data_IF_848489961249
#
_entry.id   IF_848489961249
#
_cell.length_a   1.000
_cell.length_b   1.000
_cell.length_c   1.000
_cell.angle_alpha   90.00
_cell.angle_beta   90.00
_cell.angle_gamma   90.00
#
_symmetry.space_group_name_H-M   'P 1'
#
loop_
_entity.id
_entity.type
_entity.pdbx_description
1 polymer ?
#
# COMPACT_ATOMS: atom_id res chain seq x y z
N UNK A 1 16.21 -5.50 14.89
CA UNK A 1 15.47 -3.40 14.87
C UNK A 1 16.39 -3.26 14.01
N UNK A 2 15.73 -2.80 12.67
CA UNK A 2 15.66 -2.29 11.10
C UNK A 2 16.49 -0.92 12.22
N UNK A 3 16.67 0.03 10.91
CA UNK A 3 17.27 1.35 10.74
C UNK A 3 15.64 2.33 10.75
N UNK A 4 15.66 3.31 11.28
CA UNK A 4 13.88 3.33 10.81
C UNK A 4 14.64 4.93 10.47
N UNK A 5 13.84 5.47 9.34
CA UNK A 5 13.91 6.90 8.50
C UNK A 5 12.62 8.11 8.79
N UNK A 6 13.05 8.82 8.02
CA UNK A 6 11.66 9.70 8.32
C UNK A 6 11.20 9.85 6.52
N UNK A 7 10.27 9.90 6.70
CA UNK A 7 9.49 10.55 5.20
C UNK A 7 8.51 11.70 5.24
N UNK A 8 8.98 12.91 4.26
CA UNK A 8 8.22 13.78 4.36
C UNK A 8 7.56 14.17 3.17
N UNK A 9 6.39 14.25 3.29
CA UNK A 9 5.57 14.60 1.77
C UNK A 9 5.61 16.01 1.48
N UNK A 10 5.91 16.33 0.56
CA UNK A 10 5.18 17.51 -0.13
C UNK A 10 3.86 17.34 -1.45
N UNK A 11 3.19 18.43 -1.23
CA UNK A 11 3.44 19.87 -0.71
C UNK A 11 2.54 19.66 0.74
N UNK A 12 2.50 19.01 1.24
CA UNK A 12 1.24 18.73 2.73
C UNK A 12 2.18 18.34 3.85
N UNK A 13 3.26 18.05 3.51
CA UNK A 13 4.40 18.91 5.05
C UNK A 13 3.96 17.88 5.72
N UNK A 14 3.29 16.36 5.41
CA UNK A 14 3.10 15.12 6.35
C UNK A 14 4.15 14.47 6.59
N UNK A 15 4.88 14.13 7.70
CA UNK A 15 6.11 13.31 8.06
C UNK A 15 5.27 12.35 8.65
N UNK A 16 6.04 11.02 8.41
CA UNK A 16 5.83 9.24 8.88
C UNK A 16 7.17 8.76 9.15
N UNK A 17 7.13 7.73 10.00
CA UNK A 17 8.26 7.04 10.27
C UNK A 17 8.18 5.36 9.14
N UNK A 18 9.59 5.20 8.38
CA UNK A 18 9.67 3.89 7.80
C UNK A 18 10.87 3.22 8.46
N UNK A 19 10.48 1.93 8.49
CA UNK A 19 11.24 0.82 8.59
C UNK A 19 12.19 0.45 7.01
N UNK A 20 13.26 0.07 7.34
CA UNK A 20 14.19 -0.39 6.36
C UNK A 20 14.08 -1.49 5.47
N UNK A 21 12.91 -2.29 6.49
CA UNK A 21 12.18 -3.71 6.05
C UNK A 21 10.89 -3.71 5.20
N UNK A 22 10.14 -2.51 5.25
CA UNK A 22 8.93 -1.83 4.66
C UNK A 22 9.20 -1.09 3.61
N UNK A 23 8.22 -0.98 2.62
CA UNK A 23 7.98 0.35 1.42
C UNK A 23 7.29 1.45 1.96
N UNK A 24 7.66 2.46 1.32
CA UNK A 24 7.31 3.82 1.93
C UNK A 24 5.92 3.55 1.85
N UNK A 25 5.06 3.19 0.99
CA UNK A 25 3.30 2.77 1.20
C UNK A 25 2.67 2.34 2.18
N UNK A 26 3.54 0.77 2.41
CA UNK A 26 3.70 0.06 3.83
C UNK A 26 3.62 1.23 4.79
N UNK A 27 4.78 1.62 5.56
CA UNK A 27 5.05 2.68 6.44
C UNK A 27 3.68 3.53 6.58
N UNK A 28 3.42 4.02 5.55
CA UNK A 28 2.36 4.81 5.34
C UNK A 28 1.21 4.03 6.09
N UNK A 29 0.53 3.72 5.23
CA UNK A 29 -0.86 2.71 5.50
C UNK A 29 -1.16 1.97 7.20
N UNK A 30 0.73 1.93 7.56
CA UNK A 30 0.45 1.28 8.96
C UNK A 30 0.19 2.87 9.95
N UNK A 31 0.79 3.66 9.89
CA UNK A 31 0.00 4.84 10.57
C UNK A 31 -0.37 5.48 9.81
N UNK A 32 -1.75 5.26 9.35
CA UNK A 32 -3.21 5.72 8.95
C UNK A 32 -2.78 6.88 7.64
N UNK A 33 -2.07 6.56 6.94
CA UNK A 33 -1.63 7.92 6.23
C UNK A 33 -2.06 6.88 4.48
N UNK A 34 -3.42 7.74 4.24
CA UNK A 34 -3.36 7.27 2.71
C UNK A 34 -2.94 8.04 1.86
N UNK A 35 -1.75 6.88 1.29
CA UNK A 35 -1.41 7.83 -0.32
C UNK A 35 -1.58 6.78 -1.37
N UNK A 36 -1.86 7.94 -2.54
CA UNK A 36 -2.38 7.68 -4.19
C UNK A 36 -1.42 5.78 -4.17
N UNK A 37 -2.42 4.86 -4.82
CA UNK A 37 -1.93 3.85 -4.95
C UNK A 37 -2.87 2.88 -5.63
N UNK A 38 -2.48 1.45 -6.42
CA UNK A 38 -3.20 1.24 -7.21
C UNK A 38 -2.98 -0.93 -6.70
N UNK A 39 -1.92 -1.08 -7.82
CA UNK A 39 -2.24 -2.67 -7.35
C UNK A 39 -1.00 -3.11 -6.01
N UNK A 40 -0.09 -2.19 -5.69
CA UNK A 40 0.75 -2.36 -4.98
C UNK A 40 2.20 -2.96 -5.44
N UNK A 41 2.26 -3.28 -6.09
CA UNK A 41 2.81 -4.99 -6.65
C UNK A 41 3.59 -3.82 -8.36
N UNK A 42 4.04 -2.59 -8.02
CA UNK A 42 4.89 -1.72 -9.35
C UNK A 42 4.54 -2.15 -10.35
N UNK A 43 2.87 -1.97 -10.83
CA UNK A 43 2.34 -2.13 -12.15
C UNK A 43 1.82 -1.21 -12.59
N UNK A 44 1.17 -0.51 -11.61
CA UNK A 44 0.64 0.71 -12.42
C UNK A 44 0.94 2.00 -12.60
N UNK A 45 1.68 2.55 -11.73
CA UNK A 45 2.27 4.00 -11.81
C UNK A 45 1.17 4.86 -11.00
N UNK A 46 -0.15 4.38 -10.12
CA UNK A 46 -0.59 4.82 -9.28
C UNK A 46 -0.05 5.81 -7.91
N UNK A 47 0.77 4.89 -7.55
CA UNK A 47 1.83 5.92 -6.61
C UNK A 47 3.00 6.39 -6.73
N UNK A 48 3.07 6.67 -8.20
CA UNK A 48 4.64 7.23 -8.70
C UNK A 48 4.47 8.75 -8.17
N UNK A 49 5.92 8.83 -7.56
CA UNK A 49 6.07 10.49 -7.10
C UNK A 49 7.47 10.79 -7.21
N UNK A 50 7.55 11.98 -7.04
CA UNK A 50 9.09 12.79 -7.68
C UNK A 50 10.01 12.17 -6.12
N UNK A 51 11.16 11.79 -5.63
CA UNK A 51 12.16 11.54 -4.75
C UNK A 51 12.75 12.75 -5.00
N UNK A 52 12.77 13.91 -3.95
CA UNK A 52 13.41 15.08 -3.65
C UNK A 52 15.12 15.19 -3.18
N UNK A 53 14.61 14.19 -2.18
CA UNK A 53 16.02 14.12 -1.35
C UNK A 53 16.08 12.80 -0.42
N UNK A 54 17.51 12.21 -0.43
CA UNK A 54 17.23 11.09 0.49
C UNK A 54 17.55 9.67 -0.65
N UNK A 55 17.46 8.64 -0.08
CA UNK A 55 18.03 6.99 -1.16
C UNK A 55 17.23 6.24 -0.58
N UNK A 56 16.76 5.65 -2.25
CA UNK A 56 16.12 4.69 -2.00
C UNK A 56 16.65 2.97 -2.72
N UNK A 57 16.46 2.11 -2.25
CA UNK A 57 15.70 0.72 -2.92
C UNK A 57 14.95 0.42 -3.55
N UNK A 58 15.12 0.68 -4.93
CA UNK A 58 13.46 -0.32 -5.75
C UNK A 58 13.24 -1.54 -5.54
N UNK A 59 12.79 -2.41 -5.17
CA UNK A 59 12.28 -3.31 -5.44
C UNK A 59 11.58 -4.02 -6.71
N UNK A 60 11.80 -4.98 -7.45
CA UNK A 60 10.70 -5.34 -9.07
C UNK A 60 9.71 -4.65 -8.83
N UNK A 61 9.58 -3.82 -10.18
CA UNK A 61 8.80 -3.10 -11.15
C UNK A 61 8.42 -3.64 -12.42
N UNK A 62 7.96 -3.10 -13.13
CA UNK A 62 7.77 -3.23 -14.98
C UNK A 62 7.89 -1.64 -14.69
N UNK A 63 8.80 -1.58 -16.32
CA UNK A 63 8.99 -0.44 -16.81
C UNK A 63 7.88 0.39 -17.36
N UNK A 64 6.95 -0.68 -17.87
CA UNK A 64 5.92 0.21 -17.96
C UNK A 64 5.08 1.23 -16.49
N UNK A 65 5.26 0.99 -15.56
CA UNK A 65 4.92 1.93 -14.69
C UNK A 65 5.80 3.02 -14.09
N UNK A 66 7.31 2.79 -14.03
CA UNK A 66 8.29 3.44 -14.00
C UNK A 66 9.22 3.33 -15.24
N UNK A 67 9.06 4.29 -16.57
CA UNK A 67 10.71 4.08 -17.60
C UNK A 67 12.14 4.62 -16.78
N UNK A 68 12.78 3.73 -17.69
CA UNK A 68 14.43 4.19 -17.61
C UNK A 68 14.24 5.74 -17.24
N UNK A 69 13.49 6.73 -18.34
CA UNK A 69 13.13 8.28 -17.98
C UNK A 69 13.14 8.70 -16.93
N UNK A 70 11.81 7.98 -16.38
CA UNK A 70 10.94 8.27 -15.02
C UNK A 70 12.16 8.27 -14.06
N UNK A 71 13.05 7.26 -13.98
CA UNK A 71 13.86 7.00 -12.82
C UNK A 71 14.67 8.25 -12.71
N UNK A 72 15.52 7.92 -13.84
CA UNK A 72 17.18 9.37 -14.37
C UNK A 72 16.07 10.48 -13.91
N UNK A 73 14.84 10.80 -14.01
CA UNK A 73 14.61 12.23 -13.83
C UNK A 73 13.90 12.17 -11.70
N UNK A 74 14.66 11.58 -11.18
CA UNK A 74 14.09 10.84 -9.84
C UNK A 74 12.78 10.61 -9.59
N UNK A 75 12.15 10.06 -10.26
CA UNK A 75 10.74 9.35 -10.06
C UNK A 75 11.09 8.11 -9.52
N UNK A 76 10.00 7.64 -8.23
CA UNK A 76 10.01 6.45 -7.92
C UNK A 76 8.63 6.01 -7.45
N UNK A 77 8.13 4.30 -7.14
CA UNK A 77 7.49 3.94 -6.93
C UNK A 77 7.02 3.60 -5.32
N UNK A 78 6.07 4.35 -4.53
CA UNK A 78 6.31 4.37 -3.28
C UNK A 78 5.72 2.93 -2.68
N UNK A 79 5.08 2.41 -3.37
CA UNK A 79 4.84 0.93 -2.81
C UNK A 79 5.92 -0.22 -3.81
N UNK A 80 7.19 0.37 -4.03
CA UNK A 80 8.01 -0.79 -4.42
C UNK A 80 9.82 -0.14 -3.90
N UNK A 81 9.80 0.81 -2.74
CA UNK A 81 10.54 2.14 -2.85
C UNK A 81 11.05 1.45 -1.11
N UNK A 82 11.85 1.16 -0.77
CA UNK A 82 12.38 0.79 0.37
C UNK A 82 13.80 2.39 1.14
N UNK A 83 13.21 3.01 2.52
CA UNK A 83 14.24 3.96 2.68
C UNK A 83 15.60 3.19 3.01
N UNK A 84 16.57 4.18 2.25
CA UNK A 84 17.61 4.10 3.36
C UNK A 84 18.51 5.17 3.34
N UNK A 85 17.91 6.34 3.46
CA UNK A 85 17.73 7.40 4.22
C UNK A 85 16.29 7.88 4.61
N UNK A 86 16.55 9.60 5.15
CA UNK A 86 15.86 10.18 5.82
C UNK A 86 15.03 10.49 4.10
N UNK A 87 13.84 10.48 3.68
CA UNK A 87 13.33 10.89 2.78
C UNK A 87 12.25 11.90 2.58
N UNK A 88 12.52 13.02 1.39
CA UNK A 88 11.63 14.46 1.30
C UNK A 88 11.27 13.44 -0.53
N UNK A 89 9.88 13.71 -0.44
CA UNK A 89 8.93 13.14 -1.64
C UNK A 89 8.15 14.23 -2.01
N UNK A 90 7.60 14.15 -3.26
CA UNK A 90 7.49 14.84 -3.81
C UNK A 90 5.81 14.70 -4.45
N UNK A 91 4.49 14.24 -4.10
CA UNK A 91 3.11 13.61 -4.62
C UNK A 91 2.94 14.45 -5.69
N UNK A 92 2.89 13.46 -7.04
CA UNK A 92 2.23 13.81 -8.46
C UNK A 92 1.01 13.91 -8.59
N UNK A 93 -0.04 12.91 -7.57
CA UNK A 93 -1.41 12.47 -7.85
C UNK A 93 -1.99 13.16 -6.42
N UNK A 94 -1.60 14.44 -5.88
CA UNK A 94 -2.04 14.87 -4.64
C UNK A 94 -3.55 15.13 -4.80
N UNK A 95 -4.16 15.44 -4.09
CA UNK A 95 -5.87 15.82 -4.02
C UNK A 95 -6.16 16.25 -2.34
N UNK A 96 -6.06 17.27 -1.94
CA UNK A 96 -6.19 17.24 -0.28
C UNK A 96 -7.82 17.03 0.14
N UNK A 97 -9.02 17.27 -1.07
CA UNK A 97 -10.32 16.88 -0.70
C UNK A 97 -9.81 15.11 -0.33
N UNK A 98 -9.32 14.55 -1.74
CA UNK A 98 -9.45 12.80 -1.62
C UNK A 98 -8.79 12.62 -0.25
N UNK A 99 -7.32 13.17 0.02
CA UNK A 99 -6.47 12.54 1.48
C UNK A 99 -7.64 12.73 2.62
N UNK A 100 -8.14 13.70 2.96
CA UNK A 100 -8.72 14.05 3.80
C UNK A 100 -10.15 13.64 3.98
N UNK A 101 -10.82 12.82 3.11
CA UNK A 101 -11.83 11.56 3.03
C UNK A 101 -11.81 10.42 3.15
N UNK A 102 -10.07 10.20 2.82
CA UNK A 102 -9.89 8.87 2.19
C UNK A 102 -10.07 7.67 3.75
N UNK A 103 -10.54 6.60 3.64
CA UNK A 103 -10.33 5.71 4.85
C UNK A 103 -8.90 4.98 4.48
N UNK A 104 -8.86 5.26 5.88
CA UNK A 104 -6.89 4.73 6.16
C UNK A 104 -7.29 2.77 5.89
N UNK A 105 -6.33 2.61 5.20
CA UNK A 105 -5.95 0.93 5.48
C UNK A 105 -5.96 0.64 6.29
N UNK A 106 -6.13 -0.43 7.05
CA UNK A 106 -6.64 -0.98 8.28
C UNK A 106 -6.24 -2.45 8.36
N UNK A 107 -5.76 -3.19 8.95
CA UNK A 107 -6.24 -4.25 9.34
C UNK A 107 -7.04 -5.24 10.24
N UNK A 108 -7.65 -6.25 9.75
CA UNK A 108 -9.01 -6.37 10.80
C UNK A 108 -8.63 -8.06 11.05
N UNK A 109 -9.02 -8.64 11.90
CA UNK A 109 -8.92 -9.97 12.47
C UNK A 109 -10.43 -10.57 11.82
N UNK A 110 -10.45 -11.70 11.43
CA UNK A 110 -11.83 -12.18 10.66
C UNK A 110 -11.62 -13.76 10.87
N UNK A 111 -12.80 -14.07 11.21
CA UNK A 111 -13.50 -15.45 11.17
C UNK A 111 -14.71 -16.13 10.29
N UNK A 112 -14.22 -17.17 9.51
CA UNK A 112 -15.14 -17.36 8.43
C UNK A 112 -16.43 -17.95 9.34
N UNK A 113 -17.87 -17.39 9.03
CA UNK A 113 -19.00 -17.86 9.47
C UNK A 113 -19.63 -18.56 8.99
N UNK A 114 -19.87 -18.64 8.11
CA UNK A 114 -20.54 -19.28 6.72
C UNK A 114 -19.54 -19.91 5.56
N UNK A 115 -19.37 -20.79 4.69
CA UNK A 115 -19.19 -21.18 3.80
C UNK A 115 -19.86 -22.19 2.71
N UNK A 116 -20.89 -20.98 1.82
CA UNK A 116 -21.74 -21.57 0.88
C UNK A 116 -21.71 -22.28 -0.52
N UNK A 117 -21.98 -23.07 -0.95
CA UNK A 117 -21.89 -23.08 -2.66
C UNK A 117 -23.06 -22.25 -3.09
N UNK A 118 -22.71 -21.81 -4.16
CA UNK A 118 -23.67 -20.74 -4.85
C UNK A 118 -23.91 -20.95 -6.38
N UNK A 119 -22.85 -21.66 -6.97
CA UNK A 119 -22.55 -22.66 -8.39
C UNK A 119 -21.58 -23.28 -8.36
N UNK A 120 -21.50 -24.63 -9.37
CA UNK A 120 -20.02 -25.41 -9.42
C UNK A 120 -18.84 -25.02 -9.05
N UNK A 121 -18.94 -23.22 -9.66
CA UNK A 121 -17.60 -22.73 -9.02
C UNK A 121 -17.75 -21.80 -8.26
N UNK A 122 -18.31 -21.05 -8.14
CA UNK A 122 -18.44 -19.88 -6.94
C UNK A 122 -19.16 -20.24 -5.84
N UNK A 123 -18.35 -19.78 -4.94
CA UNK A 123 -18.37 -19.62 -3.13
C UNK A 123 -19.06 -18.75 -2.87
N UNK A 124 -19.99 -18.53 -1.54
CA UNK A 124 -20.17 -17.55 -0.50
C UNK A 124 -19.39 -17.96 0.40
N UNK A 125 -18.88 -16.65 1.15
CA UNK A 125 -18.22 -16.33 2.19
C UNK A 125 -18.86 -15.25 2.87
N UNK A 126 -18.80 -15.72 4.47
CA UNK A 126 -19.43 -15.01 5.26
C UNK A 126 -18.07 -14.88 6.15
N UNK A 127 -17.46 -13.77 6.84
CA UNK A 127 -16.86 -13.46 7.61
C UNK A 127 -17.12 -12.67 8.64
N UNK A 128 -17.38 -12.66 9.85
CA UNK A 128 -17.29 -12.03 10.73
C UNK A 128 -15.62 -11.22 11.42
N UNK A 129 -15.64 -9.93 10.95
CA UNK A 129 -14.71 -8.97 11.45
C UNK A 129 -14.87 -8.49 12.89
N UNK A 130 -13.39 -8.54 14.12
CA UNK A 130 -13.32 -7.75 15.41
C UNK A 130 -13.54 -6.91 15.10
N UNK A 131 -14.21 -5.62 14.23
CA UNK A 131 -14.51 -4.33 14.45
C UNK A 131 -15.08 -3.99 13.16
N UNK A 132 -16.24 -2.74 13.75
CA UNK A 132 -17.16 -2.62 12.00
C UNK A 132 -16.04 -1.97 10.88
N UNK A 133 -16.47 -2.74 9.11
CA UNK A 133 -15.46 -1.92 8.23
C UNK A 133 -16.36 -0.69 7.96
N UNK A 134 -15.98 0.51 7.99
CA UNK A 134 -16.13 1.12 6.76
C UNK A 134 -15.32 1.18 5.75
N UNK A 135 -16.51 1.16 4.66
CA UNK A 135 -15.91 1.47 2.95
C UNK A 135 -16.53 2.03 1.73
N UNK A 136 -15.55 2.64 0.80
CA UNK A 136 -16.64 3.19 0.18
C UNK A 136 -17.32 2.38 -1.38
N UNK A 137 -17.83 2.17 -2.39
CA UNK A 137 -18.15 1.77 -2.77
C UNK A 137 -17.20 1.77 -4.12
N UNK A 138 -16.59 0.58 -4.68
CA UNK A 138 -15.19 0.37 -5.84
C UNK A 138 -14.15 0.13 -4.77
N UNK A 139 -14.23 -0.20 -3.33
CA UNK A 139 -13.00 -0.40 -2.88
C UNK A 139 -12.86 -1.96 -2.73
N UNK A 140 -11.93 -2.19 -2.61
CA UNK A 140 -11.73 -4.07 -2.26
C UNK A 140 -10.60 -4.32 -1.34
N UNK A 141 -10.79 -5.47 -0.66
CA UNK A 141 -10.22 -6.05 0.92
C UNK A 141 -8.99 -7.02 0.62
N UNK A 142 -8.23 -7.27 0.97
CA UNK A 142 -7.35 -8.05 0.99
C UNK A 142 -7.41 -9.39 2.11
N UNK A 143 -7.59 -10.24 1.30
CA UNK A 143 -8.13 -11.69 2.35
C UNK A 143 -7.22 -12.32 2.79
N UNK A 144 -6.08 -12.78 3.66
CA UNK A 144 -5.01 -13.46 4.26
C UNK A 144 -5.01 -14.08 5.13
N UNK A 145 -4.69 -15.82 4.59
CA UNK A 145 -5.11 -16.70 4.89
C UNK A 145 -3.87 -17.35 5.29
N UNK A 146 -3.47 -18.00 6.65
CA UNK A 146 -2.54 -19.02 7.00
C UNK A 146 -2.84 -20.23 6.92
N UNK A 147 -1.87 -21.29 5.60
CA UNK A 147 -2.82 -22.57 5.62
C UNK A 147 -2.28 -23.56 6.70
N UNK A 148 -2.61 -24.37 6.74
CA UNK A 148 -2.02 -25.99 8.07
C UNK A 148 -0.70 -26.21 7.90
N UNK A 149 -0.11 -25.66 6.83
CA UNK A 149 1.97 -26.26 6.18
C UNK A 149 2.21 -24.54 6.75
N UNK A 150 1.45 -23.45 7.48
CA UNK A 150 2.41 -21.92 7.58
C UNK A 150 2.49 -21.11 6.82
N UNK A 151 1.98 -21.39 5.42
CA UNK A 151 1.95 -20.54 4.11
C UNK A 151 0.72 -19.58 4.42
N UNK A 152 1.51 -18.77 4.29
CA UNK A 152 0.40 -17.23 4.00
C UNK A 152 0.61 -16.98 2.48
N UNK A 153 -0.98 -17.33 2.36
CA UNK A 153 -1.80 -16.74 0.88
C UNK A 153 -3.06 -15.50 1.42
N UNK A 154 -2.24 -14.37 0.47
CA UNK A 154 -3.40 -13.34 0.33
C UNK A 154 -3.61 -13.37 -1.32
N UNK A 155 -5.11 -12.70 -1.15
CA UNK A 155 -5.96 -12.47 -2.28
C UNK A 155 -6.98 -11.15 -2.58
N UNK A 156 -6.84 -10.07 -3.14
CA UNK A 156 -7.75 -9.12 -3.30
C UNK A 156 -9.01 -9.50 -4.04
N UNK A 157 -10.19 -8.88 -3.42
CA UNK A 157 -11.99 -8.94 -3.98
C UNK A 157 -12.17 -7.75 -4.10
#
# INVERSE_FOLDING_TARGET
>A
MGEIYTVRLEPVGVEFEVDEDETVLDAAFRQGISLPHGCKEGQCSACKCVLLDGEVEMLRYSTFALSDGDREGGQILMCRAKAFDNLTIDLLNYDEEVLSKSIPVKQFDGRITDFRKLTHDIRGVEIELNAPLKFWAGQYVDITVTTEEGETITRSF
#
